data_IF_525916805234
#
_entry.id   IF_525916805234
#
_cell.length_a   1.000
_cell.length_b   1.000
_cell.length_c   1.000
_cell.angle_alpha   90.00
_cell.angle_beta   90.00
_cell.angle_gamma   90.00
#
_symmetry.space_group_name_H-M   'P 1'
#
loop_
_entity.id
_entity.type
_entity.pdbx_description
1 polymer ?
#
# COMPACT_ATOMS: atom_id res chain seq x y z
N UNK A 1 -1.24 20.75 7.35
CA UNK A 1 -1.05 19.37 7.76
C UNK A 1 -0.04 18.58 6.81
N UNK A 2 1.10 18.02 7.17
CA UNK A 2 1.89 17.33 6.01
C UNK A 2 1.37 16.15 5.82
N UNK A 3 1.60 15.47 4.78
CA UNK A 3 0.20 14.39 4.20
C UNK A 3 1.65 13.05 4.10
N UNK A 4 1.32 12.44 4.65
CA UNK A 4 1.83 10.86 4.58
C UNK A 4 2.46 10.44 3.47
N UNK A 5 3.79 10.38 3.33
CA UNK A 5 3.95 9.52 2.18
C UNK A 5 3.35 9.10 1.49
N UNK A 6 3.39 8.89 0.06
CA UNK A 6 2.26 8.16 -0.56
C UNK A 6 2.80 6.07 -0.29
N UNK A 7 3.95 5.86 -0.36
CA UNK A 7 4.61 4.66 0.38
C UNK A 7 3.87 3.72 0.86
N UNK A 8 3.14 4.49 2.22
CA UNK A 8 2.81 4.34 3.52
C UNK A 8 1.65 4.49 3.59
N UNK A 9 0.47 4.72 2.76
CA UNK A 9 -0.86 5.26 2.64
C UNK A 9 -1.28 3.93 2.20
N UNK A 10 -2.15 2.96 2.65
CA UNK A 10 -2.84 1.53 2.63
C UNK A 10 -3.53 2.25 1.07
N UNK A 11 -2.94 1.28 0.11
CA UNK A 11 -3.49 1.67 -1.21
C UNK A 11 -4.45 0.50 -1.43
N UNK A 12 -5.65 1.29 -1.73
CA UNK A 12 -7.06 0.21 -2.24
C UNK A 12 -7.56 0.53 -3.77
N UNK A 13 -7.34 -0.39 -4.30
CA UNK A 13 -7.68 -0.05 -5.80
C UNK A 13 -8.88 -0.89 -6.33
N UNK A 14 -9.57 0.28 -7.15
CA UNK A 14 -11.24 -0.17 -7.38
C UNK A 14 -11.05 -0.58 -9.00
N UNK A 15 -11.24 -1.41 -9.30
CA UNK A 15 -11.90 -2.45 -9.78
C UNK A 15 -13.74 -2.51 -10.47
N UNK A 16 -13.90 -2.92 -11.81
CA UNK A 16 -15.15 -3.03 -11.82
C UNK A 16 -15.26 -2.28 -13.50
N UNK A 17 -16.68 -2.96 -14.02
CA UNK A 17 -16.94 -2.71 -15.33
C UNK A 17 -17.12 -1.19 -15.53
N UNK A 18 -17.20 -0.46 -17.00
CA UNK A 18 -17.82 0.71 -17.35
C UNK A 18 -19.07 0.87 -16.38
N UNK A 19 -19.06 2.26 -15.87
CA UNK A 19 -20.34 3.01 -15.65
C UNK A 19 -21.15 2.17 -14.22
N UNK A 20 -20.28 0.98 -13.76
CA UNK A 20 -20.81 0.70 -12.72
C UNK A 20 -20.88 1.51 -11.25
N UNK A 21 -20.40 2.29 -11.36
CA UNK A 21 -20.26 3.84 -10.87
C UNK A 21 -19.22 3.94 -9.80
N UNK A 22 -17.71 3.03 -10.00
CA UNK A 22 -16.10 3.53 -9.19
C UNK A 22 -16.12 4.62 -8.81
N UNK A 23 -16.31 5.93 -9.68
CA UNK A 23 -16.37 7.28 -9.59
C UNK A 23 -17.31 7.67 -8.32
N UNK A 24 -18.21 7.29 -8.74
CA UNK A 24 -19.56 7.31 -7.67
C UNK A 24 -19.54 6.86 -6.08
N UNK A 25 -18.83 5.93 -5.68
CA UNK A 25 -18.52 5.52 -4.82
C UNK A 25 -17.44 5.83 -4.25
N UNK A 26 -16.47 6.21 -4.79
CA UNK A 26 -14.77 7.61 -4.45
C UNK A 26 -15.74 8.42 -3.92
N UNK A 27 -17.10 9.30 -4.40
CA UNK A 27 -17.27 10.64 -3.86
C UNK A 27 -17.81 10.26 -2.59
N UNK A 28 -18.59 9.46 -2.93
CA UNK A 28 -19.59 8.86 -1.39
C UNK A 28 -18.49 8.81 -0.15
N UNK A 29 -17.44 8.45 -0.81
CA UNK A 29 -16.17 8.48 0.86
C UNK A 29 -15.92 9.65 0.52
N UNK A 30 -15.70 10.44 -0.28
CA UNK A 30 -14.82 11.88 -0.42
C UNK A 30 -15.75 12.73 -0.04
N UNK A 31 -17.27 12.84 0.34
CA UNK A 31 -18.24 14.45 0.70
C UNK A 31 -18.39 13.47 2.04
N UNK A 32 -17.19 13.29 3.17
CA UNK A 32 -17.81 12.98 4.84
C UNK A 32 -16.40 13.37 5.13
N UNK A 33 -16.17 14.76 5.52
CA UNK A 33 -15.58 15.45 6.28
C UNK A 33 -13.96 15.55 6.49
N UNK A 34 -13.53 15.19 4.65
CA UNK A 34 -11.90 14.86 4.54
C UNK A 34 -11.52 16.25 3.89
N UNK A 35 -10.73 16.28 4.43
CA UNK A 35 -9.52 17.06 3.98
C UNK A 35 -8.35 16.37 2.61
N UNK A 36 -9.38 17.19 1.72
CA UNK A 36 -8.67 16.68 0.24
C UNK A 36 -7.42 17.12 0.23
N UNK A 37 -6.24 16.63 0.26
CA UNK A 37 -4.95 16.36 0.25
C UNK A 37 -4.54 16.95 -1.28
N UNK A 38 -4.68 18.24 -1.17
CA UNK A 38 -4.23 18.90 -2.97
C UNK A 38 -4.22 17.47 -3.70
N UNK A 39 -4.66 18.07 -5.00
CA UNK A 39 -3.89 17.13 -6.18
C UNK A 39 -2.87 17.65 -6.68
N UNK A 40 -1.71 16.71 -6.46
CA UNK A 40 -0.51 17.23 -7.41
C UNK A 40 -0.89 16.73 -9.10
N UNK A 41 -1.11 17.79 -10.20
CA UNK A 41 -0.59 17.23 -11.31
C UNK A 41 0.45 16.70 -11.61
N UNK A 42 0.39 16.01 -12.27
CA UNK A 42 1.98 15.15 -12.97
C UNK A 42 2.23 13.96 -12.22
N UNK A 43 2.00 12.91 -13.54
CA UNK A 43 3.09 12.00 -14.36
C UNK A 43 2.16 11.51 -15.31
N UNK A 44 2.35 11.35 -16.61
CA UNK A 44 1.54 10.48 -17.22
C UNK A 44 1.44 9.06 -17.19
N UNK A 45 0.67 8.57 -16.19
CA UNK A 45 0.48 7.18 -16.26
C UNK A 45 -1.41 6.88 -15.75
N UNK A 46 -1.89 6.30 -16.59
CA UNK A 46 -3.11 6.30 -16.73
C UNK A 46 -3.97 5.68 -15.30
N UNK A 47 -3.59 5.74 -13.91
CA UNK A 47 -4.03 5.23 -12.72
C UNK A 47 -4.47 6.69 -11.81
N UNK A 48 -5.95 6.99 -12.06
CA UNK A 48 -6.08 8.38 -11.23
C UNK A 48 -5.85 7.92 -9.58
N UNK A 49 -4.77 8.58 -9.07
CA UNK A 49 -4.60 8.58 -7.11
C UNK A 49 -5.69 9.08 -6.50
N UNK A 50 -6.37 9.08 -5.78
CA UNK A 50 -7.49 9.56 -4.82
C UNK A 50 -6.49 9.83 -3.47
N UNK A 51 -5.64 10.68 -3.06
CA UNK A 51 -5.68 10.39 -1.15
C UNK A 51 -6.94 10.94 -0.45
N UNK A 52 -6.99 9.90 0.49
CA UNK A 52 -8.00 10.17 1.49
C UNK A 52 -7.60 9.85 2.64
N UNK A 53 -8.33 10.12 3.76
CA UNK A 53 -8.21 10.11 5.37
C UNK A 53 -9.73 9.30 5.73
N UNK A 54 -9.43 8.55 5.83
CA UNK A 54 -10.60 7.02 6.09
C UNK A 54 -10.18 6.62 7.56
N UNK A 55 -11.24 7.41 8.75
CA UNK A 55 -11.21 7.27 10.15
C UNK A 55 -11.85 5.83 10.19
N UNK A 56 -11.63 5.29 11.52
CA UNK A 56 -10.33 5.20 12.05
C UNK A 56 -9.08 4.58 11.62
N UNK A 57 -9.33 4.49 10.19
CA UNK A 57 -8.46 3.64 9.32
C UNK A 57 -6.93 4.30 9.06
N UNK A 58 -6.78 5.59 8.94
CA UNK A 58 -6.20 6.46 8.72
C UNK A 58 -5.88 6.93 6.74
N UNK A 59 -4.37 7.57 6.78
CA UNK A 59 -4.35 7.72 5.32
C UNK A 59 -4.92 6.56 4.33
N UNK A 60 -5.28 6.44 3.24
CA UNK A 60 -4.79 5.55 2.08
C UNK A 60 -4.82 6.76 0.73
N UNK A 61 -4.83 5.62 -0.43
CA UNK A 61 -4.47 6.12 -1.10
C UNK A 61 -5.62 5.11 -2.24
N UNK A 62 -6.59 5.81 -3.28
CA UNK A 62 -7.52 4.85 -3.66
C UNK A 62 -6.89 5.28 -5.49
N UNK A 63 -6.83 3.71 -5.77
CA UNK A 63 -6.59 3.64 -7.37
C UNK A 63 -7.36 3.56 -7.93
N UNK A 64 -7.89 4.39 -8.59
CA UNK A 64 -8.82 4.47 -9.67
C UNK A 64 -8.76 4.16 -11.02
N UNK A 65 -9.44 2.64 -11.00
CA UNK A 65 -8.94 2.12 -12.53
C UNK A 65 -10.08 2.50 -13.66
N UNK A 66 -9.63 2.52 -14.58
CA UNK A 66 -10.36 2.26 -15.95
C UNK A 66 -11.60 1.20 -16.18
N UNK A 67 -12.61 1.06 -16.87
CA UNK A 67 -13.34 -0.19 -16.70
C UNK A 67 -13.00 -1.24 -17.59
N UNK A 68 -13.36 -2.35 -16.77
CA UNK A 68 -12.78 -3.74 -17.31
C UNK A 68 -12.98 -3.98 -18.41
N UNK A 69 -13.99 -3.74 -19.09
CA UNK A 69 -14.42 -3.66 -20.39
C UNK A 69 -14.44 -2.74 -21.60
N UNK A 70 -13.27 -1.91 -20.92
CA UNK A 70 -13.06 -0.41 -22.04
C UNK A 70 -12.58 -1.21 -23.47
N UNK A 71 -13.23 -0.67 -24.50
CA UNK A 71 -12.66 -1.73 -25.38
C UNK A 71 -11.73 -0.43 -26.10
N UNK A 72 -11.46 0.74 -26.04
CA UNK A 72 -10.65 1.30 -26.42
C UNK A 72 -9.02 1.29 -26.38
N UNK A 73 -8.91 0.70 -25.54
CA UNK A 73 -7.57 0.08 -25.79
C UNK A 73 -7.14 -1.80 -25.78
N UNK A 74 -6.16 -1.79 -26.65
CA UNK A 74 -6.07 -3.49 -27.04
C UNK A 74 -5.59 -4.33 -25.62
N UNK A 75 -6.33 -5.19 -25.85
CA UNK A 75 -6.56 -6.00 -24.71
C UNK A 75 -5.33 -6.53 -24.16
N UNK A 76 -4.06 -6.77 -24.29
CA UNK A 76 -2.96 -6.79 -24.18
C UNK A 76 -2.36 -5.62 -22.61
N UNK A 77 -2.68 -4.12 -23.23
CA UNK A 77 -1.85 -2.98 -22.83
C UNK A 77 -3.22 -3.28 -21.46
N UNK A 78 -4.16 -3.54 -21.22
CA UNK A 78 -5.61 -3.89 -20.28
C UNK A 78 -4.92 -4.98 -19.38
N UNK A 79 -4.60 -5.68 -19.83
CA UNK A 79 -4.17 -6.85 -18.89
C UNK A 79 -2.66 -6.52 -17.97
N UNK A 80 -2.11 -6.05 -18.66
CA UNK A 80 -0.78 -5.14 -18.15
C UNK A 80 -0.73 -4.01 -16.90
N UNK A 81 -1.96 -3.27 -17.56
CA UNK A 81 -2.87 -2.32 -16.96
C UNK A 81 -2.57 -2.69 -15.12
N UNK A 82 -3.50 -3.67 -15.45
CA UNK A 82 -4.52 -4.11 -14.41
C UNK A 82 -3.34 -5.01 -13.66
N UNK A 83 -2.16 -5.32 -13.87
CA UNK A 83 -1.70 -5.93 -13.23
C UNK A 83 -0.54 -5.21 -13.03
N UNK A 84 -0.22 -4.18 -13.03
CA UNK A 84 0.76 -3.23 -12.38
C UNK A 84 -0.39 -2.51 -11.35
N UNK A 85 -1.64 -2.20 -11.10
CA UNK A 85 -2.34 -1.77 -9.97
C UNK A 85 -2.44 -2.73 -9.08
N UNK A 86 -2.45 -4.57 -9.46
CA UNK A 86 -3.16 -5.28 -8.83
C UNK A 86 -1.12 -5.53 -7.88
N UNK A 87 -0.17 -4.93 -8.44
CA UNK A 87 0.69 -4.79 -7.64
C UNK A 87 1.35 -4.08 -6.18
N UNK A 88 0.62 -3.43 -6.61
CA UNK A 88 0.44 -1.67 -6.16
C UNK A 88 -0.83 -1.78 -4.63
N UNK A 89 -1.62 -2.55 -4.80
CA UNK A 89 -3.37 -2.52 -3.99
C UNK A 89 -2.77 -3.55 -2.77
N UNK A 90 -2.93 -2.67 -1.72
CA UNK A 90 -2.91 -3.66 -0.12
C UNK A 90 -4.14 -4.46 0.25
N UNK A 91 -5.34 -3.77 -0.85
CA UNK A 91 -6.48 -4.29 -0.77
C UNK A 91 -7.57 -4.02 -2.15
N UNK A 92 -8.02 -5.04 -2.78
CA UNK A 92 -9.07 -4.94 -3.53
C UNK A 92 -10.35 -4.46 -3.71
N UNK A 93 -11.10 -3.72 -4.35
CA UNK A 93 -12.71 -3.30 -3.97
C UNK A 93 -13.04 -3.28 -5.56
N UNK A 94 -13.49 -4.95 -5.97
CA UNK A 94 -14.54 -4.55 -7.65
C UNK A 94 -15.99 -4.70 -7.16
N UNK A 95 -15.92 -3.67 -8.06
CA UNK A 95 -17.53 -2.94 -8.03
C UNK A 95 -18.16 -3.93 -9.29
N UNK A 96 -19.76 -3.78 -8.09
CA UNK A 96 -20.52 -4.41 -9.83
C UNK A 96 -21.80 -4.17 -9.20
N UNK A 97 -22.79 -4.63 -10.32
CA UNK A 97 -24.27 -4.32 -10.26
C UNK A 97 -25.17 -5.65 -9.77
N UNK A 98 -26.27 -5.20 -9.35
CA UNK A 98 -26.72 -6.65 -9.12
C UNK A 98 -27.19 -7.50 -9.91
N UNK A 99 -26.73 -9.14 -9.56
CA UNK A 99 -26.76 -10.12 -10.44
C UNK A 99 -26.13 -10.22 -11.83
N UNK A 100 -25.30 -9.11 -11.83
CA UNK A 100 -24.29 -8.85 -13.32
C UNK A 100 -22.73 -9.50 -12.77
N UNK A 101 -22.49 -10.61 -13.10
CA UNK A 101 -21.02 -10.84 -12.81
C UNK A 101 -20.15 -11.38 -14.36
N UNK A 102 -19.40 -11.03 -14.41
CA UNK A 102 -18.89 -11.74 -16.19
C UNK A 102 -17.69 -11.77 -16.18
N UNK A 103 -17.15 -12.78 -16.82
CA UNK A 103 -16.46 -13.12 -17.30
C UNK A 103 -14.79 -12.31 -16.89
N UNK A 104 -15.05 -10.90 -17.08
CA UNK A 104 -14.07 -10.08 -16.99
C UNK A 104 -13.72 -9.60 -15.28
N UNK A 105 -14.67 -9.70 -14.44
CA UNK A 105 -15.12 -9.93 -13.10
C UNK A 105 -14.21 -11.30 -12.60
N UNK A 106 -14.33 -12.10 -13.31
CA UNK A 106 -14.21 -13.55 -12.45
C UNK A 106 -12.57 -13.51 -12.89
N UNK A 107 -12.27 -13.32 -13.86
CA UNK A 107 -10.64 -13.18 -14.61
C UNK A 107 -9.55 -12.22 -13.32
N UNK A 108 -10.50 -11.16 -13.05
CA UNK A 108 -10.00 -10.46 -12.13
C UNK A 108 -9.69 -11.14 -10.91
N UNK A 109 -10.83 -11.73 -10.52
CA UNK A 109 -10.99 -12.24 -8.69
C UNK A 109 -9.97 -13.41 -9.19
N UNK A 110 -9.71 -13.81 -10.03
CA UNK A 110 -8.74 -14.90 -10.01
C UNK A 110 -7.09 -14.93 -9.77
N UNK A 111 -6.95 -13.26 -10.64
CA UNK A 111 -5.74 -12.52 -10.21
C UNK A 111 -5.51 -11.89 -9.11
N UNK A 112 -6.47 -11.31 -8.39
CA UNK A 112 -6.44 -11.20 -7.05
C UNK A 112 -5.91 -12.28 -5.91
N UNK A 113 -6.74 -13.32 -5.87
CA UNK A 113 -6.67 -14.85 -5.44
C UNK A 113 -4.75 -15.32 -5.57
N UNK A 114 -4.66 -15.15 -6.67
CA UNK A 114 -3.24 -15.67 -7.23
C UNK A 114 -2.23 -14.78 -6.39
N UNK A 115 -2.59 -13.38 -6.36
CA UNK A 115 -1.60 -12.62 -5.36
C UNK A 115 -2.01 -12.45 -4.13
N UNK A 116 -2.74 -13.58 -3.91
CA UNK A 116 -3.31 -13.39 -1.77
C UNK A 116 -3.73 -11.82 -1.40
N UNK A 117 -4.34 -10.83 -2.59
CA UNK A 117 -4.66 -9.70 -1.95
C UNK A 117 -6.52 -9.81 -1.31
N UNK A 118 -6.29 -9.52 -0.50
CA UNK A 118 -8.12 -9.02 0.02
C UNK A 118 -8.39 -8.70 -0.71
N UNK A 119 -9.89 -8.69 -0.87
CA UNK A 119 -10.99 -8.06 -1.63
C UNK A 119 -12.29 -8.34 -0.90
N UNK A 120 -13.31 -6.88 -1.22
CA UNK A 120 -14.37 -7.04 -1.39
C UNK A 120 -14.68 -6.58 -2.55
N UNK A 121 -16.74 -7.48 -2.09
CA UNK A 121 -17.26 -7.08 -3.64
C UNK A 121 -18.43 -5.82 -3.25
N UNK A 122 -18.36 -4.52 -4.28
CA UNK A 122 -19.16 -3.58 -3.68
C UNK A 122 -20.16 -3.97 -4.66
N UNK A 123 -21.44 -4.28 -4.42
CA UNK A 123 -22.59 -4.58 -5.63
C UNK A 123 -23.28 -2.85 -5.36
N UNK A 124 -22.67 -2.23 -6.27
CA UNK A 124 -23.85 -1.17 -6.46
C UNK A 124 -24.96 -1.05 -6.83
N UNK A 125 -25.44 0.54 -7.02
CA UNK A 125 -26.98 0.53 -7.80
C UNK A 125 -28.54 -0.37 -6.70
N UNK A 126 -27.77 -0.86 -5.80
CA UNK A 126 -28.86 -1.29 -5.02
C UNK A 126 -30.47 -1.05 -5.36
N UNK A 127 -30.34 0.69 -5.47
CA UNK A 127 -31.40 1.38 -6.01
C UNK A 127 -32.61 0.60 -6.99
N UNK A 128 -31.69 0.24 -8.22
CA UNK A 128 -32.31 -0.33 -9.55
C UNK A 128 -32.75 -1.99 -9.13
N UNK A 129 -32.42 -2.41 -8.28
CA UNK A 129 -32.77 -3.58 -7.72
C UNK A 129 -31.91 -4.53 -6.66
N UNK A 130 -32.21 -5.38 -6.18
CA UNK A 130 -31.71 -6.46 -5.10
C UNK A 130 -30.69 -7.25 -5.42
N UNK A 131 -29.94 -8.13 -5.38
CA UNK A 131 -29.17 -9.17 -5.53
C UNK A 131 -30.14 -10.02 -5.31
N UNK A 132 -30.34 -11.27 -6.06
CA UNK A 132 -30.46 -12.58 -5.41
C UNK A 132 -29.15 -13.35 -4.32
N UNK A 133 -30.28 -13.86 -3.55
CA UNK A 133 -29.71 -14.28 -2.69
C UNK A 133 -28.31 -15.58 -2.88
N UNK A 134 -28.38 -15.95 -3.84
CA UNK A 134 -27.49 -17.31 -4.77
C UNK A 134 -26.40 -16.53 -5.56
N UNK A 135 -26.57 -15.21 -5.82
CA UNK A 135 -25.39 -14.31 -6.18
C UNK A 135 -24.94 -13.61 -5.08
N UNK A 136 -25.03 -13.90 -3.52
CA UNK A 136 -24.52 -13.19 -2.74
C UNK A 136 -23.66 -14.23 -2.48
N UNK A 137 -24.66 -15.39 -2.40
CA UNK A 137 -23.72 -16.75 -1.54
C UNK A 137 -22.61 -17.34 -2.51
N UNK A 138 -22.43 -16.56 -3.49
CA UNK A 138 -21.47 -16.88 -4.46
C UNK A 138 -19.83 -16.64 -3.90
N UNK A 139 -20.41 -15.32 -3.54
CA UNK A 139 -18.97 -14.54 -3.29
C UNK A 139 -18.29 -15.08 -1.50
N UNK A 140 -19.72 -15.26 -0.69
CA UNK A 140 -19.29 -15.73 1.06
C UNK A 140 -18.72 -17.42 0.66
N UNK A 141 -18.81 -18.05 -0.50
CA UNK A 141 -18.58 -19.95 -0.37
C UNK A 141 -16.90 -19.46 -0.97
N UNK A 142 -16.07 -18.47 -1.42
CA UNK A 142 -15.07 -17.78 -1.24
C UNK A 142 -14.16 -17.33 -0.61
N UNK A 143 -14.96 -16.69 0.57
CA UNK A 143 -14.82 -16.01 1.55
C UNK A 143 -14.55 -14.83 1.57
N UNK A 144 -14.96 -14.16 0.64
CA UNK A 144 -14.90 -12.62 0.07
C UNK A 144 -16.65 -12.17 0.88
N UNK A 145 -16.64 -10.35 1.57
CA UNK A 145 -17.62 -9.91 1.99
C UNK A 145 -18.08 -9.36 0.73
N UNK A 146 -19.82 -9.14 0.80
CA UNK A 146 -20.22 -8.71 -0.53
C UNK A 146 -21.22 -7.30 0.10
N UNK A 147 -21.17 -6.50 -0.52
CA UNK A 147 -21.94 -5.37 0.28
C UNK A 147 -22.83 -4.48 -0.98
N UNK A 148 -23.78 -4.81 -0.53
CA UNK A 148 -25.15 -3.69 -1.12
C UNK A 148 -24.99 -2.67 -0.78
N UNK A 149 -25.26 -1.59 -2.10
CA UNK A 149 -24.68 -0.26 -1.57
C UNK A 149 -25.32 0.52 -2.96
N UNK A 150 -26.30 1.71 -2.55
CA UNK A 150 -25.90 3.13 -3.47
C UNK A 150 -25.55 4.04 -3.85
N UNK A 151 -24.45 4.30 -4.41
CA UNK A 151 -23.74 5.30 -4.15
C UNK A 151 -24.99 7.06 -4.86
N UNK A 152 -26.07 6.71 -5.40
CA UNK A 152 -27.34 8.03 -5.10
C UNK A 152 -28.19 7.96 -3.90
N UNK A 153 -28.36 7.07 -3.46
CA UNK A 153 -28.32 7.15 -1.91
C UNK A 153 -28.39 8.07 -0.87
N UNK A 154 -28.66 9.17 -0.81
CA UNK A 154 -28.27 10.24 -0.07
C UNK A 154 -28.53 9.77 1.45
N UNK A 155 -30.09 9.38 1.61
CA UNK A 155 -30.45 8.99 2.68
C UNK A 155 -29.90 8.05 3.68
N UNK A 156 -29.62 6.94 3.06
CA UNK A 156 -28.86 5.63 2.95
C UNK A 156 -26.85 5.97 3.55
N UNK A 157 -26.34 6.78 3.00
CA UNK A 157 -24.92 7.06 2.42
C UNK A 157 -24.04 6.69 3.67
N UNK A 158 -24.53 7.46 5.02
CA UNK A 158 -23.75 6.96 6.24
C UNK A 158 -23.81 5.50 6.66
N UNK A 159 -24.55 4.79 6.23
CA UNK A 159 -24.59 3.67 6.57
C UNK A 159 -23.90 2.83 5.71
N UNK A 160 -23.86 2.99 4.34
CA UNK A 160 -23.04 2.83 3.50
C UNK A 160 -21.66 3.28 3.53
N UNK A 161 -21.16 3.85 4.06
CA UNK A 161 -19.37 4.72 4.14
C UNK A 161 -19.34 3.77 5.29
N UNK A 162 -20.32 3.22 6.66
CA UNK A 162 -19.70 3.08 7.72
C UNK A 162 -19.64 1.27 7.50
N UNK A 163 -20.47 0.61 6.98
CA UNK A 163 -20.25 -0.22 6.24
C UNK A 163 -18.84 -1.25 5.42
N UNK A 164 -18.95 0.03 4.57
CA UNK A 164 -17.79 -0.25 3.98
C UNK A 164 -16.48 -0.08 4.50
N UNK A 165 -16.03 1.19 5.17
CA UNK A 165 -15.08 1.31 6.71
C UNK A 165 -14.45 0.05 7.23
N UNK A 166 -15.83 -0.65 7.72
CA UNK A 166 -15.86 -1.83 8.63
C UNK A 166 -15.38 -3.15 8.06
N UNK A 167 -15.78 -3.05 6.40
CA UNK A 167 -15.25 -4.09 5.80
C UNK A 167 -13.76 -3.94 5.38
N UNK A 168 -13.13 -2.85 4.98
CA UNK A 168 -12.02 -2.62 5.03
C UNK A 168 -10.97 -3.00 6.05
N UNK A 169 -11.90 -2.03 7.33
CA UNK A 169 -10.66 -2.38 8.69
C UNK A 169 -10.91 -3.92 9.05
N UNK A 170 -11.79 -5.16 8.63
CA UNK A 170 -11.74 -6.64 8.84
C UNK A 170 -10.71 -6.71 8.10
N UNK A 171 -10.23 -6.17 6.89
CA UNK A 171 -8.94 -7.01 5.73
C UNK A 171 -7.92 -6.38 6.29
N UNK A 172 -7.89 -5.19 7.38
CA UNK A 172 -5.89 -4.72 7.38
C UNK A 172 -5.57 -5.81 8.08
N UNK A 173 -5.57 -6.18 9.23
CA UNK A 173 -4.44 -7.73 9.57
C UNK A 173 -4.16 -8.61 8.22
N UNK A 174 -5.02 -9.21 7.49
CA UNK A 174 -4.68 -9.93 6.02
C UNK A 174 -3.83 -9.40 5.69
N UNK A 175 -4.65 -7.75 5.09
CA UNK A 175 -3.25 -7.01 4.31
C UNK A 175 -2.00 -6.63 4.70
N UNK A 176 -1.82 -6.78 6.00
CA UNK A 176 -0.85 -6.68 7.21
C UNK A 176 0.40 -7.68 7.08
N UNK A 177 -0.53 -9.09 7.29
CA UNK A 177 -0.14 -10.04 6.59
C UNK A 177 0.30 -10.58 5.49
N UNK A 178 0.03 -10.40 4.67
CA UNK A 178 0.35 -10.53 2.93
C UNK A 178 1.08 -9.38 2.58
N UNK A 179 1.55 -8.65 3.39
CA UNK A 179 3.00 -7.91 2.94
C UNK A 179 3.96 -8.15 4.21
N UNK A 180 4.10 -9.31 4.96
CA UNK A 180 4.92 -9.89 5.81
C UNK A 180 6.31 -10.20 5.16
N UNK A 181 6.42 -9.67 4.39
CA UNK A 181 7.89 -9.14 4.06
C UNK A 181 8.61 -8.76 4.95
N UNK A 182 8.94 -9.13 6.15
CA UNK A 182 10.23 -7.81 6.57
C UNK A 182 10.94 -7.05 6.18
N UNK A 183 10.68 -5.78 6.59
CA UNK A 183 11.93 -4.73 6.09
C UNK A 183 13.80 -5.37 5.75
N UNK A 184 13.68 -5.96 7.02
CA UNK A 184 15.12 -6.24 7.67
C UNK A 184 15.12 -7.83 8.05
N UNK A 185 13.92 -8.32 8.33
CA UNK A 185 14.06 -9.45 9.10
C UNK A 185 15.24 -10.82 8.74
N UNK A 186 15.01 -10.91 7.27
CA UNK A 186 15.10 -11.69 6.09
C UNK A 186 17.08 -11.49 5.92
N UNK A 187 16.97 -9.79 6.26
CA UNK A 187 19.00 -9.44 5.84
C UNK A 187 19.72 -9.53 7.53
N UNK A 188 19.15 -10.21 8.65
CA UNK A 188 19.39 -10.10 10.14
C UNK A 188 18.96 -11.23 10.74
N UNK A 189 19.11 -12.28 10.12
CA UNK A 189 17.95 -13.61 11.11
C UNK A 189 18.30 -13.79 12.26
N UNK A 190 19.78 -13.53 12.77
CA UNK A 190 19.47 -13.65 14.45
C UNK A 190 18.86 -12.60 15.36
N UNK A 191 18.38 -12.99 15.98
CA UNK A 191 17.73 -12.09 17.12
C UNK A 191 18.79 -11.68 18.21
N UNK A 192 18.36 -10.70 18.48
CA UNK A 192 19.93 -9.91 18.78
C UNK A 192 20.85 -9.60 18.17
N UNK A 193 20.50 -9.12 16.73
CA UNK A 193 21.26 -8.51 15.82
C UNK A 193 21.07 -7.25 15.80
N UNK A 194 22.25 -6.61 15.68
CA UNK A 194 22.93 -4.89 15.87
C UNK A 194 22.60 -4.87 14.52
N UNK A 195 21.32 -3.35 14.43
CA UNK A 195 21.17 -2.75 12.84
C UNK A 195 21.89 -1.27 13.28
N UNK A 196 22.21 -0.35 12.25
CA UNK A 196 22.78 1.06 12.64
C UNK A 196 21.76 1.57 11.81
N UNK A 197 21.15 2.74 12.25
CA UNK A 197 20.33 3.53 11.31
C UNK A 197 21.19 4.84 11.17
N UNK A 198 21.61 4.99 10.12
CA UNK A 198 21.95 6.64 10.03
C UNK A 198 21.34 7.42 9.47
N UNK A 199 20.44 8.25 10.22
CA UNK A 199 19.21 9.26 9.81
C UNK A 199 19.67 10.77 9.92
N UNK A 200 20.11 11.46 8.74
CA UNK A 200 20.81 12.84 8.89
C UNK A 200 19.51 13.81 9.33
N UNK A 201 19.61 14.82 9.68
CA UNK A 201 18.32 15.80 10.11
C UNK A 201 18.32 16.69 8.61
N UNK A 202 17.13 16.09 8.09
CA UNK A 202 16.78 16.99 7.30
C UNK A 202 15.80 18.18 7.46
N UNK A 203 16.16 18.99 6.67
CA UNK A 203 15.91 20.48 7.30
C UNK A 203 13.94 20.80 6.74
N UNK A 204 14.09 19.76 5.85
CA UNK A 204 12.52 19.87 5.36
C UNK A 204 11.61 19.01 6.37
N UNK A 205 11.95 18.31 7.58
CA UNK A 205 11.26 17.27 8.52
C UNK A 205 10.81 18.28 9.73
N UNK A 206 10.17 18.19 9.83
CA UNK A 206 9.29 19.12 11.16
C UNK A 206 10.72 18.71 12.63
N UNK A 207 10.98 19.65 13.54
CA UNK A 207 11.57 19.18 14.32
C UNK A 207 10.94 18.39 15.04
N UNK A 208 11.50 16.84 15.47
CA UNK A 208 11.50 16.09 16.12
C UNK A 208 10.55 14.77 15.99
N UNK A 209 10.81 14.78 14.40
CA UNK A 209 10.11 13.93 13.83
C UNK A 209 11.24 13.15 12.76
N UNK A 210 11.10 11.47 12.90
CA UNK A 210 11.88 11.24 12.07
C UNK A 210 10.81 11.24 10.62
N UNK A 211 11.29 10.65 9.51
CA UNK A 211 10.38 10.45 8.18
C UNK A 211 10.14 9.16 7.90
N UNK A 212 8.74 8.25 7.67
CA UNK A 212 7.98 7.38 8.13
C UNK A 212 9.01 6.04 7.29
N UNK A 213 9.78 5.87 6.45
CA UNK A 213 10.76 4.95 5.99
C UNK A 213 11.71 4.50 7.14
N UNK A 214 11.80 5.42 7.71
CA UNK A 214 13.02 5.38 9.38
C UNK A 214 12.40 4.73 10.20
N UNK A 215 11.03 5.71 10.44
CA UNK A 215 10.26 5.05 11.96
C UNK A 215 9.65 3.59 11.47
N UNK A 216 9.34 3.60 10.39
CA UNK A 216 8.99 1.77 10.08
C UNK A 216 9.93 1.19 10.16
N UNK A 217 11.23 0.93 9.37
CA UNK A 217 12.98 0.24 9.55
C UNK A 217 12.90 -0.14 10.88
N UNK A 218 12.64 1.20 11.81
CA UNK A 218 12.75 0.77 13.20
C UNK A 218 12.21 0.08 14.33
N UNK A 219 10.56 0.14 13.61
CA UNK A 219 9.70 -0.94 13.93
C UNK A 219 9.99 -1.62 13.47
N UNK A 220 9.69 -2.24 12.51
CA UNK A 220 10.16 -3.80 12.31
C UNK A 220 11.73 -4.51 12.19
N UNK A 221 12.60 -3.68 12.60
CA UNK A 221 13.89 -3.94 13.46
C UNK A 221 13.63 -4.53 15.09
N UNK A 222 12.59 -3.77 15.64
CA UNK A 222 11.96 -4.17 17.24
C UNK A 222 10.91 -5.05 16.79
N UNK A 223 10.33 -5.34 15.90
CA UNK A 223 9.30 -6.59 15.83
C UNK A 223 10.13 -8.22 15.44
N UNK A 224 11.37 -8.08 15.00
CA UNK A 224 12.17 -9.13 14.86
C UNK A 224 13.11 -9.17 15.52
N UNK A 225 13.05 -8.82 16.78
CA UNK A 225 14.02 -8.70 17.97
C UNK A 225 15.21 -8.36 17.55
N UNK A 226 15.32 -7.35 17.11
CA UNK A 226 16.96 -6.69 16.79
C UNK A 226 17.12 -5.96 17.90
N UNK A 227 18.60 -5.35 18.08
CA UNK A 227 18.58 -4.13 18.82
C UNK A 227 19.28 -2.89 17.49
N UNK A 228 18.47 -2.06 18.11
CA UNK A 228 18.39 -0.63 17.14
C UNK A 228 19.55 0.42 17.80
N UNK A 229 20.24 1.10 17.05
CA UNK A 229 20.94 2.20 17.20
C UNK A 229 20.73 3.10 16.09
N UNK A 230 19.86 4.85 16.54
CA UNK A 230 20.13 5.55 15.70
C UNK A 230 20.71 7.07 15.95
N UNK A 231 21.51 6.87 14.82
CA UNK A 231 22.66 8.23 15.10
C UNK A 231 22.23 8.64 13.80
N UNK A 232 23.16 10.41 13.95
CA UNK A 232 23.17 11.17 12.83
C UNK A 232 24.99 10.48 11.81
N UNK A 233 25.05 11.47 10.88
CA UNK A 233 26.10 10.99 10.29
C UNK A 233 27.22 11.30 10.75
N UNK A 234 27.63 12.33 11.61
CA UNK A 234 28.56 12.75 12.59
C UNK A 234 28.88 12.02 13.59
N UNK A 235 27.99 11.73 13.99
CA UNK A 235 28.03 10.47 15.22
C UNK A 235 28.32 9.36 15.06
N UNK A 236 28.10 8.55 13.41
CA UNK A 236 28.27 7.26 13.47
C UNK A 236 29.61 6.60 13.57
N UNK A 237 30.32 7.37 13.16
CA UNK A 237 31.99 6.59 13.04
C UNK A 237 32.58 6.54 15.27
N UNK A 238 31.88 7.32 15.56
CA UNK A 238 32.15 7.49 17.48
C UNK A 238 31.07 6.39 17.55
N UNK A 239 29.84 6.12 17.19
CA UNK A 239 28.79 5.14 17.78
C UNK A 239 29.78 3.43 17.32
N UNK A 240 30.41 3.43 16.28
CA UNK A 240 31.36 2.18 16.03
C UNK A 240 32.62 1.74 17.04
N UNK A 241 32.90 3.26 17.50
CA UNK A 241 34.10 3.09 18.35
C UNK A 241 33.73 2.63 19.81
N UNK A 242 32.33 2.87 19.62
CA UNK A 242 31.78 2.51 21.32
C UNK A 242 31.27 0.71 20.99
N UNK A 243 31.28 0.43 20.73
CA UNK A 243 30.38 -1.16 20.11
C UNK A 243 31.39 -1.92 20.70
N UNK A 244 31.22 -3.14 20.77
CA UNK A 244 32.12 -4.24 21.54
C UNK A 244 32.03 -5.30 20.44
N UNK A 245 30.87 -5.02 19.59
CA UNK A 245 30.38 -6.07 18.41
C UNK A 245 30.15 -5.45 16.93
N UNK A 246 30.53 -5.81 15.99
CA UNK A 246 30.51 -5.36 14.73
C UNK A 246 29.03 -4.97 14.45
N UNK A 247 28.64 -4.41 13.66
CA UNK A 247 27.02 -4.11 13.34
C UNK A 247 26.56 -5.30 12.30
N UNK A 248 25.73 -5.79 12.03
CA UNK A 248 25.01 -7.03 11.63
C UNK A 248 24.60 -6.22 10.03
N UNK A 249 24.12 -5.14 10.20
CA UNK A 249 23.62 -4.56 9.19
C UNK A 249 23.91 -2.58 9.36
N UNK A 250 24.43 -1.68 8.64
CA UNK A 250 23.96 -0.54 8.46
C UNK A 250 23.16 -0.13 7.76
N UNK A 251 22.28 1.08 7.85
CA UNK A 251 20.97 1.52 6.92
C UNK A 251 21.46 2.99 6.62
N UNK A 252 21.26 3.65 5.58
CA UNK A 252 21.78 5.11 5.43
C UNK A 252 20.49 5.65 4.87
N UNK A 253 20.34 7.14 4.97
CA UNK A 253 19.26 7.84 3.90
C UNK A 253 20.02 8.07 2.31
N UNK A 254 19.86 8.00 1.88
CA UNK A 254 20.58 7.81 -0.09
C UNK A 254 21.67 9.53 0.32
N UNK A 255 20.95 10.33 0.76
CA UNK A 255 22.34 11.76 1.42
C UNK A 255 23.56 11.40 1.33
N UNK A 256 23.71 10.17 2.62
CA UNK A 256 24.98 10.20 2.95
C UNK A 256 25.16 9.05 3.13
N UNK A 257 24.87 7.85 1.81
CA UNK A 257 25.60 6.88 1.12
C UNK A 257 27.69 6.79 1.02
N UNK A 258 27.57 7.74 0.73
CA UNK A 258 29.10 8.04 0.70
C UNK A 258 29.79 7.99 1.85
N UNK A 259 28.75 8.86 2.69
CA UNK A 259 30.26 9.19 4.26
C UNK A 259 29.74 7.86 4.66
N UNK A 260 28.98 7.27 4.71
CA UNK A 260 28.26 5.82 5.23
C UNK A 260 29.40 4.77 4.61
N UNK A 261 29.61 4.56 3.65
CA UNK A 261 30.37 3.55 3.26
C UNK A 261 31.89 3.69 3.25
N UNK A 262 32.30 4.91 3.66
CA UNK A 262 34.03 5.38 3.66
C UNK A 262 33.98 5.08 5.26
N UNK A 263 32.83 5.30 6.05
CA UNK A 263 33.10 5.46 7.61
C UNK A 263 32.77 4.16 7.97
N UNK A 264 32.54 2.83 6.87
CA UNK A 264 31.83 1.37 7.95
C UNK A 264 33.01 0.43 7.40
N UNK A 265 33.58 -0.57 8.01
CA UNK A 265 34.13 -1.86 7.49
C UNK A 265 33.88 -2.80 6.86
N UNK A 266 34.61 -2.53 5.98
CA UNK A 266 34.48 -3.31 4.70
C UNK A 266 33.54 -5.10 4.56
N UNK A 267 33.61 -5.14 6.03
CA UNK A 267 32.83 -6.40 5.98
C UNK A 267 31.89 -6.49 6.76
N UNK A 268 31.17 -5.05 7.04
CA UNK A 268 29.30 -5.35 7.58
C UNK A 268 28.68 -4.71 6.17
N UNK A 269 27.57 -5.48 6.15
CA UNK A 269 26.55 -5.37 5.18
C UNK A 269 26.07 -4.03 5.22
N UNK A 270 25.88 -3.05 3.78
CA UNK A 270 25.06 -1.64 4.15
C UNK A 270 24.05 -1.65 3.10
N UNK A 271 23.38 -0.82 3.36
CA UNK A 271 22.32 0.37 2.13
C UNK A 271 21.32 0.68 2.62
N UNK A 272 20.73 0.94 1.92
CA UNK A 272 19.99 2.37 2.10
C UNK A 272 18.24 2.69 2.33
N UNK A 273 17.52 3.26 3.04
CA UNK A 273 16.21 2.96 2.86
C UNK A 273 15.74 2.83 2.15
N UNK A 274 16.00 4.17 0.73
CA UNK A 274 15.20 3.71 -0.39
C UNK A 274 15.24 2.42 -0.88
N UNK A 275 16.74 1.66 -1.00
CA UNK A 275 16.87 0.02 -1.39
C UNK A 275 16.18 -1.01 -0.58
N UNK A 276 16.10 -0.90 0.72
CA UNK A 276 14.71 -1.18 1.73
C UNK A 276 13.48 -1.56 1.47
N UNK A 277 13.27 -0.51 0.96
CA UNK A 277 11.53 -0.04 0.96
C UNK A 277 11.08 -0.74 -1.07
N UNK A 278 12.45 -0.63 -1.88
CA UNK A 278 11.77 -0.65 -3.28
C UNK A 278 11.86 -2.31 -3.25
N UNK A 279 12.59 -3.09 -2.25
CA UNK A 279 12.69 -4.35 -2.23
C UNK A 279 11.41 -5.10 -1.45
N UNK A 280 10.36 -4.07 -0.98
CA UNK A 280 8.93 -4.60 -0.40
C UNK A 280 8.02 -4.07 -1.04
N UNK A 281 8.45 -3.47 -2.64
CA UNK A 281 7.28 -2.71 -2.99
C UNK A 281 7.52 -2.82 -4.54
N UNK A 282 8.55 -3.33 -5.24
CA UNK A 282 9.12 -2.90 -6.60
C UNK A 282 9.38 -4.65 -6.80
N UNK A 283 9.43 -4.97 -8.29
CA UNK A 283 10.09 -6.18 -8.63
C UNK A 283 11.69 -5.70 -8.61
N UNK A 284 11.79 -5.99 -7.90
CA UNK A 284 13.40 -5.67 -7.07
C UNK A 284 14.74 -6.43 -8.52
N UNK A 285 14.25 -8.00 -8.92
CA UNK A 285 14.51 -8.61 -10.06
C UNK A 285 14.77 -7.60 -11.18
N UNK A 286 13.38 -6.86 -11.82
CA UNK A 286 13.72 -6.07 -12.47
C UNK A 286 14.64 -4.71 -12.61
N UNK A 287 14.20 -3.66 -11.14
CA UNK A 287 15.51 -2.97 -10.75
C UNK A 287 16.50 -3.61 -10.84
N UNK A 288 16.97 -4.16 -10.67
CA UNK A 288 18.42 -4.67 -10.05
C UNK A 288 18.81 -4.89 -12.16
N UNK A 289 18.00 -5.72 -12.93
CA UNK A 289 18.48 -5.84 -13.97
C UNK A 289 18.24 -4.42 -14.86
N UNK A 290 17.65 -3.45 -14.52
CA UNK A 290 17.54 -2.47 -14.93
C UNK A 290 18.74 -1.14 -14.63
N UNK A 291 19.77 -1.53 -13.73
CA UNK A 291 20.23 -0.75 -13.32
C UNK A 291 22.17 -1.78 -13.67
N UNK A 292 22.20 -2.50 -14.44
CA UNK A 292 23.49 -2.75 -15.41
C UNK A 292 23.44 -2.84 -16.24
#
# INVERSE_FOLDING_TARGET
MESTPKSLRLQIALFGRTNVGKSSLLNMFADQDIAIVSEMPGTTTDVVEKPLELLPIGPVVFLDTPGLDDTSELGEKRIERSKRILSRADIAIIVTEPNKWTDSEIALLNSIKDKNIPAIIVINKSDLGKSSPEYIETFKKDGIDALEVSSFDAENRDNYVKQLKSAIAKLLPKAEQSQNVSILGDLVPNAGGLVIFITPIDLQAPKGRLILPQVQAIRDSLDNDLIVIVVKEREYPDALRMLNKKPDLVVCDSQVVYKMVADTPDDVPCTTFSILFSRLKGDFAEEVRGAA
#
